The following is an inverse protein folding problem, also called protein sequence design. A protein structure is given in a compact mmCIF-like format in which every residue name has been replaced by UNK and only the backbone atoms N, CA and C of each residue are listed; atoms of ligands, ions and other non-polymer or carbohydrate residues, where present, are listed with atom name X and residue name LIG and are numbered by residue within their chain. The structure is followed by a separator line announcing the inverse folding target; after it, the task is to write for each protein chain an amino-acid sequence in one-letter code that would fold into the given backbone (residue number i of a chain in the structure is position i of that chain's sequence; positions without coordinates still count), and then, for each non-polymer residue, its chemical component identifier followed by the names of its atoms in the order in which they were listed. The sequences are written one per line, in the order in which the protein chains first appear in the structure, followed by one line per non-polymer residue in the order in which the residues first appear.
data_IF_108508498462
#
_entry.id   IF_108508498462
#
_cell.length_a   1.000
_cell.length_b   1.000
_cell.length_c   1.000
_cell.angle_alpha   90.00
_cell.angle_beta   90.00
_cell.angle_gamma   90.00
#
_symmetry.space_group_name_H-M   'P 1'
#
loop_
_entity.id
_entity.type
_entity.pdbx_description
1 polymer ?
#
# COMPACT_ATOMS: atom_id res chain seq x y z
N UNK A 1 -17.04 -5.99 -5.48
CA UNK A 1 -15.60 -6.07 -4.76
C UNK A 1 -14.79 -7.43 -5.63
N UNK A 2 -13.86 -7.35 -6.02
CA UNK A 2 -13.13 -8.43 -7.08
C UNK A 2 -12.18 -9.13 -5.80
N UNK A 3 -12.09 -10.33 -6.36
CA UNK A 3 -10.92 -11.34 -5.62
C UNK A 3 -9.43 -10.90 -6.25
N UNK A 4 -7.97 -10.68 -5.90
CA UNK A 4 -6.82 -10.20 -6.57
C UNK A 4 -6.48 -11.64 -6.91
N UNK A 5 -7.20 -12.63 -7.45
CA UNK A 5 -6.75 -14.12 -7.48
C UNK A 5 -7.88 -13.80 -8.88
N UNK A 6 -8.63 -12.80 -9.24
CA UNK A 6 -9.57 -12.86 -10.54
C UNK A 6 -8.12 -11.70 -11.61
N UNK A 7 -8.75 -12.05 -12.54
CA UNK A 7 -8.50 -12.04 -13.96
C UNK A 7 -7.91 -9.72 -13.43
N UNK A 8 -8.91 -9.30 -13.13
CA UNK A 8 -8.74 -7.59 -13.18
C UNK A 8 -7.76 -7.26 -12.06
N UNK A 9 -6.91 -7.79 -11.48
CA UNK A 9 -5.98 -7.57 -10.62
C UNK A 9 -4.91 -7.24 -12.12
N UNK A 10 -4.65 -7.84 -12.97
CA UNK A 10 -3.67 -7.61 -13.95
C UNK A 10 -3.08 -6.55 -13.96
N UNK A 11 -4.08 -5.21 -13.80
CA UNK A 11 -4.31 -3.95 -14.28
C UNK A 11 -3.01 -2.93 -13.25
N UNK A 12 -3.37 -3.35 -12.15
CA UNK A 12 -2.91 -3.08 -11.11
C UNK A 12 -1.89 -3.29 -10.29
N UNK A 13 -1.50 -5.22 -10.38
CA UNK A 13 -0.61 -6.00 -9.89
C UNK A 13 -0.39 -7.70 -10.02
N UNK A 14 0.26 -8.14 -9.42
CA UNK A 14 0.11 -9.54 -10.03
C UNK A 14 0.52 -10.07 -8.35
N UNK A 15 -0.36 -11.49 -8.27
CA UNK A 15 0.31 -12.09 -7.13
C UNK A 15 1.09 -13.19 -7.22
N UNK A 16 2.08 -12.85 -5.94
CA UNK A 16 3.47 -13.67 -6.25
C UNK A 16 3.12 -15.06 -5.58
N UNK A 17 2.76 -16.14 -6.37
CA UNK A 17 1.81 -17.41 -5.91
C UNK A 17 3.47 -18.62 -5.51
N UNK A 18 4.40 -18.01 -5.95
CA UNK A 18 5.87 -19.24 -5.75
C UNK A 18 6.71 -18.77 -4.56
N UNK A 19 5.84 -18.21 -3.98
CA UNK A 19 7.07 -17.64 -2.65
C UNK A 19 5.88 -18.14 -1.36
N UNK A 20 6.90 -18.83 0.22
CA UNK A 20 5.87 -18.94 0.71
C UNK A 20 6.35 -17.95 1.89
N UNK A 21 4.85 -17.59 2.22
CA UNK A 21 4.32 -16.46 3.29
C UNK A 21 4.36 -17.00 4.86
N UNK A 22 4.47 -18.28 4.80
CA UNK A 22 3.72 -18.68 6.88
C UNK A 22 4.49 -18.33 7.09
N UNK A 23 6.17 -18.44 7.11
CA UNK A 23 6.94 -17.76 8.47
C UNK A 23 6.84 -16.67 8.80
N UNK A 24 6.57 -15.39 7.86
CA UNK A 24 6.07 -14.14 7.98
C UNK A 24 4.79 -13.86 8.63
N UNK A 25 3.73 -14.21 7.69
CA UNK A 25 2.50 -13.90 8.54
C UNK A 25 2.50 -14.33 10.13
N UNK A 26 3.13 -16.07 10.16
CA UNK A 26 3.17 -16.42 11.20
C UNK A 26 3.85 -15.73 12.25
N UNK A 27 4.38 -14.71 12.14
CA UNK A 27 5.16 -14.07 12.69
C UNK A 27 4.66 -12.81 13.24
N UNK A 28 3.41 -12.55 12.03
CA UNK A 28 2.53 -11.14 12.29
C UNK A 28 1.39 -11.54 13.50
N UNK A 29 1.54 -12.75 13.95
CA UNK A 29 0.66 -12.87 14.96
C UNK A 29 1.24 -12.43 16.17
N UNK A 30 2.44 -11.66 16.64
CA UNK A 30 2.97 -11.34 17.84
C UNK A 30 2.76 -9.94 17.63
N UNK A 31 2.44 -9.08 16.27
CA UNK A 31 2.17 -7.59 16.43
C UNK A 31 0.67 -7.08 16.61
N UNK A 32 0.59 -6.17 17.16
CA UNK A 32 -0.49 -5.46 17.48
C UNK A 32 -1.35 -5.21 16.44
N UNK A 33 -2.78 -5.08 16.31
CA UNK A 33 -3.77 -4.59 15.53
C UNK A 33 -4.63 -3.26 16.36
N UNK A 34 -3.54 -1.97 16.52
CA UNK A 34 -4.49 -0.85 17.19
C UNK A 34 -5.56 -0.37 16.18
N UNK A 35 -6.28 0.33 16.87
CA UNK A 35 -7.62 0.72 16.72
C UNK A 35 -7.37 2.05 15.37
N UNK A 36 -6.23 3.06 15.70
CA UNK A 36 -5.61 3.68 14.63
C UNK A 36 -4.38 2.93 13.38
N UNK A 37 -4.44 3.28 12.34
CA UNK A 37 -3.41 2.96 11.13
C UNK A 37 -2.18 3.26 11.85
N UNK A 38 -1.29 1.99 11.76
CA UNK A 38 0.23 2.18 12.05
C UNK A 38 0.77 1.36 11.13
N UNK A 39 2.03 2.59 10.52
CA UNK A 39 2.64 2.00 9.55
C UNK A 39 4.29 2.39 10.38
N UNK A 40 4.94 1.29 10.05
CA UNK A 40 6.08 0.85 9.93
C UNK A 40 7.00 0.22 9.18
N UNK A 41 8.36 1.69 8.26
CA UNK A 41 8.49 1.67 7.42
C UNK A 41 9.76 -0.09 6.99
N UNK A 42 10.25 -0.33 8.01
CA UNK A 42 10.93 -1.42 8.55
C UNK A 42 11.18 -1.73 9.98
N UNK A 43 10.74 -3.33 9.72
CA UNK A 43 11.22 -3.66 11.01
C UNK A 43 12.26 -4.75 11.40
N UNK A 44 13.23 -4.92 12.49
CA UNK A 44 14.45 -5.39 12.70
C UNK A 44 13.77 -7.00 12.32
N UNK A 45 12.58 -7.95 13.14
CA UNK A 45 12.50 -9.44 13.21
C UNK A 45 11.98 -9.40 11.87
N UNK A 46 11.23 -8.77 10.85
CA UNK A 46 10.79 -9.03 9.94
C UNK A 46 12.01 -9.17 8.59
N UNK A 47 12.57 -7.85 8.59
CA UNK A 47 13.84 -7.77 7.87
C UNK A 47 14.97 -9.21 8.09
N UNK A 48 14.42 -10.07 9.43
CA UNK A 48 15.12 -10.88 9.67
C UNK A 48 14.84 -12.38 8.81
N UNK A 49 13.74 -12.28 8.23
CA UNK A 49 13.27 -13.64 7.09
C UNK A 49 13.57 -13.68 6.65
N UNK A 50 13.41 -15.41 6.04
CA UNK A 50 13.66 -15.84 4.95
C UNK A 50 13.18 -15.11 3.39
N UNK A 51 12.04 -14.70 3.92
CA UNK A 51 10.90 -14.04 3.00
C UNK A 51 11.88 -12.31 2.45
N UNK A 52 12.29 -11.50 3.53
CA UNK A 52 12.90 -10.15 2.97
C UNK A 52 14.32 -10.76 2.24
N UNK A 53 14.85 -11.80 2.26
CA UNK A 53 16.00 -12.28 1.06
C UNK A 53 15.36 -12.21 0.10
N UNK A 54 14.52 -13.00 0.18
CA UNK A 54 13.75 -13.47 -1.36
C UNK A 54 13.29 -11.96 -2.28
N UNK A 55 12.20 -11.35 -1.22
CA UNK A 55 11.97 -9.84 -2.06
C UNK A 55 13.39 -9.75 -2.46
N UNK A 56 14.68 -8.97 -2.13
CA UNK A 56 15.79 -8.54 -2.08
C UNK A 56 16.21 -9.13 -3.65
N UNK A 57 16.41 -10.46 -3.41
CA UNK A 57 17.12 -10.70 -4.43
C UNK A 57 16.36 -11.56 -5.17
N UNK A 58 15.03 -11.41 -5.83
CA UNK A 58 14.26 -12.12 -6.49
C UNK A 58 13.84 -11.34 -7.27
N UNK A 59 12.46 -10.06 -6.11
CA UNK A 59 11.39 -9.76 -6.47
C UNK A 59 11.80 -8.20 -7.28
N UNK A 60 12.36 -7.69 -6.48
CA UNK A 60 13.32 -6.39 -6.13
C UNK A 60 14.71 -6.49 -7.08
N UNK A 61 15.17 -7.62 -7.48
CA UNK A 61 16.36 -7.64 -8.46
C UNK A 61 17.94 -7.77 -7.94
N UNK A 62 17.69 -7.70 -6.37
CA UNK A 62 18.96 -7.11 -5.75
C UNK A 62 19.05 -5.88 -5.95
N UNK A 63 17.96 -5.06 -5.47
CA UNK A 63 18.41 -3.73 -4.81
C UNK A 63 17.88 -3.66 -3.44
N UNK A 64 18.10 -2.79 -2.70
CA UNK A 64 18.23 -2.98 -1.40
C UNK A 64 16.36 -2.46 -0.85
N UNK A 65 15.94 -3.33 0.06
CA UNK A 65 14.91 -3.41 0.34
C UNK A 65 14.69 -3.21 1.60
N UNK A 66 13.35 -2.52 2.48
CA UNK A 66 12.95 -2.44 3.69
C UNK A 66 11.52 -3.44 3.92
N UNK A 67 11.53 -4.02 4.59
CA UNK A 67 10.31 -5.04 5.05
C UNK A 67 9.34 -4.63 6.45
N UNK A 68 8.51 -3.84 6.17
CA UNK A 68 7.83 -3.19 7.50
C UNK A 68 6.43 -3.84 7.62
N UNK A 69 5.57 -2.92 8.02
CA UNK A 69 4.09 -3.39 8.13
C UNK A 69 3.20 -2.26 8.25
N UNK A 70 1.91 -2.26 7.39
CA UNK A 70 0.54 -1.41 7.93
C UNK A 70 -0.13 -1.92 8.93
N UNK A 71 -0.51 -1.97 9.95
CA UNK A 71 -1.65 -2.85 10.98
C UNK A 71 -2.64 -1.71 11.26
N UNK A 72 -3.52 -2.11 11.66
CA UNK A 72 -4.80 -1.04 12.16
C UNK A 72 -6.53 -1.63 11.76
N UNK A 73 -6.88 -0.55 11.97
CA UNK A 73 -8.86 -0.24 11.22
C UNK A 73 -8.67 0.54 10.51
N UNK A 74 -8.90 -0.28 9.41
CA UNK A 74 -9.64 1.29 8.21
C UNK A 74 -11.03 0.41 7.49
N UNK A 75 -11.49 1.32 7.18
CA UNK A 75 -13.23 1.38 6.30
C UNK A 75 -13.22 1.81 4.57
N UNK A 76 -12.25 2.95 5.18
CA UNK A 76 -12.45 3.91 3.82
C UNK A 76 -11.05 4.21 2.96
N UNK A 77 -11.45 4.88 1.65
CA UNK A 77 -10.45 5.23 1.02
C UNK A 77 -9.53 5.90 1.57
N UNK A 78 -10.31 6.87 2.15
CA UNK A 78 -9.05 8.34 2.60
C UNK A 78 -8.17 8.54 1.91
N UNK A 79 -7.14 8.18 1.26
CA UNK A 79 -6.54 8.65 0.21
C UNK A 79 -5.82 7.91 -1.05
N UNK A 80 -5.27 8.38 -2.00
CA UNK A 80 -4.17 7.67 -2.79
C UNK A 80 -2.62 8.00 -2.56
N UNK A 81 -2.02 7.21 -2.62
CA UNK A 81 -0.80 7.17 -3.00
C UNK A 81 0.22 6.61 -4.13
N UNK A 82 1.34 6.46 -4.61
CA UNK A 82 2.52 5.87 -5.47
C UNK A 82 3.46 6.09 -5.21
N UNK A 83 4.29 5.14 -5.43
CA UNK A 83 5.54 5.07 -5.70
C UNK A 83 6.74 5.27 -6.99
N UNK A 84 7.60 5.69 -6.80
CA UNK A 84 8.46 5.00 -8.31
C UNK A 84 8.59 4.27 -8.50
N UNK A 85 8.65 3.42 -7.40
CA UNK A 85 8.91 1.37 -7.39
C UNK A 85 7.47 0.93 -7.38
N UNK A 86 7.42 -0.51 -7.39
CA UNK A 86 6.41 -1.65 -7.10
C UNK A 86 6.34 -1.48 -5.66
N UNK A 87 5.42 -1.86 -4.82
CA UNK A 87 5.33 -2.08 -3.62
C UNK A 87 4.91 -3.77 -3.32
N UNK A 88 5.03 -4.49 -2.17
CA UNK A 88 4.45 -6.23 -2.46
C UNK A 88 3.83 -6.02 -0.89
N UNK A 89 2.66 -6.28 -0.71
CA UNK A 89 1.98 -6.02 0.52
C UNK A 89 1.45 -7.91 0.50
N UNK A 90 1.62 -8.28 1.32
CA UNK A 90 1.59 -9.37 1.73
C UNK A 90 0.50 -9.73 3.11
N UNK A 91 -0.46 -9.75 2.76
CA UNK A 91 -1.89 -10.37 4.14
C UNK A 91 -1.69 -11.06 5.07
N UNK A 92 -1.51 -10.35 6.53
CA UNK A 92 -1.41 -11.45 7.17
C UNK A 92 -2.79 -11.77 8.29
N UNK A 93 -3.55 -10.79 8.02
CA UNK A 93 -5.56 -11.44 7.80
C UNK A 93 -5.94 -11.00 6.74
N UNK A 94 -6.81 -11.24 6.32
CA UNK A 94 -7.38 -11.30 5.29
C UNK A 94 -8.05 -9.57 5.16
N UNK A 95 -7.84 -9.10 4.31
CA UNK A 95 -7.73 -7.28 3.54
C UNK A 95 -8.57 -7.34 2.19
N UNK A 96 -8.40 -5.95 2.04
CA UNK A 96 -9.14 -5.06 0.78
C UNK A 96 -7.80 -4.20 0.64
N UNK A 97 -7.86 -4.17 -0.52
CA UNK A 97 -7.36 -3.56 -1.58
C UNK A 97 -7.85 -2.03 -2.42
N UNK A 98 -8.01 -0.72 -2.00
CA UNK A 98 -8.59 0.15 -2.70
C UNK A 98 -7.66 0.49 -3.52
N UNK A 99 -7.77 0.30 -5.23
CA UNK A 99 -6.48 0.41 -6.35
C UNK A 99 -7.12 1.09 -7.06
N UNK A 100 -6.52 1.83 -7.89
CA UNK A 100 -6.96 2.94 -9.15
C UNK A 100 -5.81 2.68 -9.75
N UNK A 101 -5.73 3.53 -11.19
CA UNK A 101 -4.43 3.59 -11.98
C UNK A 101 -3.82 5.36 -12.21
N UNK A 102 -2.49 4.97 -12.07
CA UNK A 102 -1.80 6.24 -12.06
C UNK A 102 -2.37 7.28 -13.33
N UNK A 103 -2.79 6.48 -14.36
CA UNK A 103 -3.00 7.41 -15.70
C UNK A 103 -4.10 7.73 -16.00
N UNK A 104 -5.34 7.63 -14.70
CA UNK A 104 -6.44 7.96 -14.41
C UNK A 104 -6.17 9.43 -13.70
N UNK A 105 -4.91 9.63 -13.10
CA UNK A 105 -4.87 10.99 -12.29
C UNK A 105 -4.57 12.12 -13.60
N UNK A 106 -5.64 13.29 -13.22
CA UNK A 106 -5.52 14.29 -14.10
C UNK A 106 -4.70 15.34 -14.61
N UNK A 107 -4.45 16.31 -15.30
CA UNK A 107 -3.34 17.32 -15.22
C UNK A 107 -3.07 18.09 -14.16
N UNK A 108 -4.02 18.43 -13.08
CA UNK A 108 -3.95 19.38 -11.91
C UNK A 108 -4.28 18.54 -11.22
N UNK A 109 -3.66 16.96 -11.23
CA UNK A 109 -3.13 16.19 -10.15
C UNK A 109 -4.39 15.83 -9.29
N UNK A 110 -6.02 16.13 -9.53
CA UNK A 110 -6.95 15.52 -9.16
C UNK A 110 -7.35 13.67 -9.69
N UNK A 111 -8.35 13.27 -8.69
CA UNK A 111 -8.42 11.51 -9.26
C UNK A 111 -10.11 11.58 -8.85
N UNK A 112 -10.64 10.30 -9.95
CA UNK A 112 -11.79 10.48 -9.68
C UNK A 112 -12.25 9.66 -8.56
N UNK A 113 -12.69 9.43 -7.58
CA UNK A 113 -13.23 8.35 -6.59
C UNK A 113 -13.90 6.93 -6.99
N UNK A 114 -14.67 7.19 -8.08
CA UNK A 114 -15.70 6.55 -9.11
C UNK A 114 -14.31 5.32 -10.08
N UNK A 115 -13.49 5.83 -9.90
CA UNK A 115 -12.82 4.85 -10.95
C UNK A 115 -11.59 3.87 -10.09
N UNK A 116 -11.84 4.36 -8.38
CA UNK A 116 -11.36 3.11 -7.34
C UNK A 116 -11.77 1.78 -7.70
N UNK A 117 -11.27 0.53 -7.76
CA UNK A 117 -11.65 -1.16 -7.69
C UNK A 117 -11.52 -1.81 -6.37
N UNK A 118 -12.07 -2.00 -6.03
CA UNK A 118 -11.73 -2.78 -4.50
C UNK A 118 -11.44 -4.51 -5.10
N UNK A 119 -10.64 -4.66 -4.10
CA UNK A 119 -9.98 -6.31 -4.67
C UNK A 119 -9.44 -6.69 -2.83
N UNK A 120 -10.54 -8.08 -2.82
CA UNK A 120 -10.37 -8.75 -1.83
C UNK A 120 -9.08 -9.49 -1.76
N UNK A 121 -8.09 -9.72 -0.59
CA UNK A 121 -6.77 -10.57 -0.55
C UNK A 121 -7.07 -11.24 0.68
N UNK A 122 -6.98 -12.55 0.25
CA UNK A 122 -6.80 -13.38 1.79
C UNK A 122 -6.05 -13.36 2.34
N UNK A 123 -5.39 -13.91 3.24
CA UNK A 123 -4.33 -13.83 4.62
C UNK A 123 -3.67 -15.10 3.45
N UNK A 124 -2.20 -14.69 3.80
CA UNK A 124 -1.29 -15.51 2.88
C UNK A 124 -0.90 -15.30 1.78
N UNK A 125 -1.67 -14.20 1.22
CA UNK A 125 -1.21 -13.72 -0.30
C UNK A 125 0.01 -12.76 0.36
N UNK A 126 0.50 -12.82 -0.96
CA UNK A 126 1.75 -12.06 -1.30
C UNK A 126 1.03 -11.53 -2.40
N UNK A 127 1.12 -9.93 -2.98
CA UNK A 127 1.29 -9.00 -3.86
C UNK A 127 1.96 -8.05 -4.72
N UNK A 128 2.47 -8.01 -5.83
CA UNK A 128 3.10 -6.69 -6.22
C UNK A 128 2.09 -5.63 -6.65
N UNK A 129 1.60 -4.27 -6.32
CA UNK A 129 1.26 -3.74 -6.71
C UNK A 129 2.74 -2.23 -7.42
N UNK A 130 1.84 -2.53 -8.48
CA UNK A 130 2.77 -1.77 -9.75
C UNK A 130 3.01 -0.33 -9.37
N UNK A 131 4.20 0.08 -9.77
CA UNK A 131 4.72 1.62 -9.40
C UNK A 131 3.46 2.46 -10.79
N UNK A 132 2.62 1.41 -11.06
CA UNK A 132 1.42 2.66 -12.39
C UNK A 132 0.28 2.49 -11.35
N UNK A 133 -0.30 1.79 -9.74
CA UNK A 133 -0.68 1.51 -9.76
C UNK A 133 -0.92 2.65 -8.08
N UNK A 134 -2.51 3.55 -8.00
CA UNK A 134 -2.17 4.19 -6.72
C UNK A 134 -2.91 3.50 -5.90
N UNK A 135 -2.47 3.51 -4.49
CA UNK A 135 -3.08 2.37 -3.47
C UNK A 135 -2.88 3.62 -2.01
N UNK A 136 -3.49 3.03 -0.85
CA UNK A 136 -3.31 3.44 0.45
C UNK A 136 -3.30 2.32 1.53
N UNK A 137 -3.62 2.38 2.48
CA UNK A 137 -3.53 1.48 3.63
C UNK A 137 -4.72 0.46 3.69
N UNK A 138 -4.66 -0.71 3.67
CA UNK A 138 -5.59 -1.76 3.53
C UNK A 138 -6.72 -1.22 4.16
N UNK A 139 -8.05 -2.21 4.18
CA UNK A 139 -9.33 -1.77 5.04
C UNK A 139 -9.72 -3.38 5.36
N UNK A 140 -10.27 -3.56 6.71
CA UNK A 140 -10.70 -4.89 7.21
C UNK A 140 -11.76 -5.32 6.33
N UNK A 141 -12.11 -6.84 6.60
CA UNK A 141 -13.24 -7.19 5.99
C UNK A 141 -14.06 -7.24 7.25
N UNK A 142 -15.33 -6.96 7.34
CA UNK A 142 -16.35 -6.95 7.81
C UNK A 142 -16.04 -6.20 9.10
N UNK A 143 -15.57 -5.12 8.70
CA UNK A 143 -15.54 -4.40 9.89
C UNK A 143 -14.12 -4.77 11.35
N UNK A 144 -13.65 -5.55 10.52
CA UNK A 144 -12.64 -6.14 11.42
C UNK A 144 -11.40 -5.31 10.89
N UNK A 145 -10.03 -5.41 11.60
CA UNK A 145 -8.76 -4.80 11.34
C UNK A 145 -8.03 -5.70 10.60
N UNK A 146 -6.78 -5.09 10.05
CA UNK A 146 -6.02 -6.10 9.13
C UNK A 146 -4.77 -5.59 9.53
N UNK A 147 -3.67 -6.52 9.68
CA UNK A 147 -2.15 -6.88 9.48
C UNK A 147 -1.72 -7.23 8.25
N UNK A 148 -1.12 -6.06 7.16
CA UNK A 148 -0.61 -5.74 6.30
C UNK A 148 1.08 -6.15 6.63
N UNK A 149 2.35 -7.07 5.82
CA UNK A 149 3.32 -6.71 5.67
C UNK A 149 3.57 -6.00 4.43
N UNK A 150 4.70 -5.04 4.75
CA UNK A 150 4.44 -4.03 3.57
C UNK A 150 6.25 -3.69 3.12
N UNK A 151 6.70 -4.43 1.99
CA UNK A 151 7.87 -4.53 1.33
C UNK A 151 8.09 -3.52 0.10
N UNK A 152 8.91 -2.79 0.33
CA UNK A 152 9.53 -1.57 -0.30
C UNK A 152 11.25 -0.92 -0.60
N UNK A 153 11.44 -0.63 -1.65
CA UNK A 153 12.87 -0.21 -1.80
C UNK A 153 13.18 1.02 -0.10
N UNK A 154 14.54 0.24 -0.13
CA UNK A 154 15.35 0.81 1.13
C UNK A 154 15.09 1.89 1.08
N UNK A 155 14.56 3.28 2.36
CA UNK A 155 14.14 4.48 1.97
C UNK A 155 13.02 5.00 1.92
N UNK A 156 12.27 4.24 1.05
CA UNK A 156 10.80 4.87 1.16
C UNK A 156 9.72 5.32 2.32
N UNK A 157 9.11 6.47 2.36
CA UNK A 157 8.40 6.85 3.11
C UNK A 157 9.25 7.02 4.88
N UNK A 158 10.66 7.71 4.23
CA UNK A 158 10.84 8.46 5.33
C UNK A 158 11.07 9.70 4.60
N UNK A 159 11.27 10.75 5.91
CA UNK A 159 11.47 12.22 5.67
C UNK A 159 12.01 12.69 4.56
N UNK A 160 11.40 13.64 3.92
CA UNK A 160 11.50 13.99 3.03
C UNK A 160 12.07 15.69 2.72
N UNK A 161 13.01 16.07 2.23
CA UNK A 161 12.93 17.83 1.77
C UNK A 161 12.48 17.92 0.78
N UNK A 162 11.19 18.24 0.66
CA UNK A 162 10.54 19.02 -0.39
C UNK A 162 10.82 20.25 -0.55
N UNK A 163 11.25 20.63 -1.78
CA UNK A 163 12.07 22.18 -2.62
C UNK A 163 11.03 22.63 -3.43
N UNK A 164 10.15 22.25 -3.54
CA UNK A 164 8.80 22.35 -4.77
C UNK A 164 9.48 22.71 -6.22
N UNK A 165 10.56 21.50 -6.73
CA UNK A 165 10.48 22.37 -7.94
C UNK A 165 10.19 21.68 -9.08
N UNK A 166 9.11 21.16 -8.92
CA UNK A 166 8.15 20.75 -10.14
C UNK A 166 6.46 20.84 -9.40
N UNK A 167 6.12 20.80 -10.20
CA UNK A 167 4.23 21.05 -10.30
C UNK A 167 3.78 19.77 -9.19
N UNK A 168 4.49 18.56 -9.56
CA UNK A 168 4.13 17.35 -8.86
C UNK A 168 4.35 17.13 -7.42
N UNK A 169 5.30 17.94 -7.02
CA UNK A 169 5.66 17.83 -5.69
C UNK A 169 5.08 18.39 -4.64
N UNK A 170 3.71 19.07 -4.89
CA UNK A 170 2.78 19.06 -3.83
C UNK A 170 1.95 17.80 -3.21
N UNK A 171 2.37 17.17 -4.47
CA UNK A 171 1.78 15.47 -3.88
C UNK A 171 3.03 14.98 -3.07
N UNK A 172 4.45 15.33 -2.81
CA UNK A 172 5.33 14.81 -2.05
C UNK A 172 5.28 14.96 -0.69
N UNK A 173 4.39 13.66 -0.12
CA UNK A 173 4.75 13.58 1.09
C UNK A 173 5.25 13.15 2.33
N UNK A 174 6.25 11.88 1.34
CA UNK A 174 7.60 11.59 1.84
C UNK A 174 8.64 11.15 1.06
N UNK A 175 9.63 10.28 1.59
CA UNK A 175 10.99 10.07 0.29
C UNK A 175 10.09 9.07 -0.43
N UNK A 176 9.89 9.06 -1.74
CA UNK A 176 9.71 8.59 -3.15
C UNK A 176 8.12 7.83 -2.72
N UNK A 177 6.61 9.18 -2.23
CA UNK A 177 6.01 8.75 -1.84
C UNK A 177 5.24 9.71 -2.33
N UNK A 178 3.87 10.06 -3.16
CA UNK A 178 3.20 11.00 -3.71
C UNK A 178 2.20 10.50 -2.98
N UNK A 179 1.05 11.69 -2.85
CA UNK A 179 0.13 11.46 -2.19
C UNK A 179 -1.13 12.54 -2.51
N UNK A 180 -2.38 11.63 -3.29
CA UNK A 180 -4.09 12.42 -2.72
C UNK A 180 -4.37 12.01 -1.76
N UNK A 181 -5.26 13.17 -1.21
CA UNK A 181 -6.00 12.96 -0.12
C UNK A 181 -7.47 13.29 -0.55
N UNK A 182 -8.54 12.47 0.01
CA UNK A 182 -9.89 13.01 0.29
C UNK A 182 -10.18 13.76 1.11
N UNK A 183 -10.80 14.67 1.24
CA UNK A 183 -11.01 16.13 2.05
C UNK A 183 -11.58 15.44 3.53
N UNK A 184 -12.62 14.65 3.75
CA UNK A 184 -12.66 14.03 4.79
C UNK A 184 -11.41 13.28 5.48
N UNK A 185 -11.07 13.16 5.00
CA UNK A 185 -9.88 11.90 5.51
C UNK A 185 -8.64 12.95 6.81
N UNK A 186 -8.82 14.27 6.45
CA UNK A 186 -8.07 15.73 7.39
C UNK A 186 -6.97 15.16 7.73
N UNK A 187 -5.98 14.49 6.52
CA UNK A 187 -4.44 14.44 6.19
C UNK A 187 -3.82 15.19 6.57
N UNK A 188 -3.28 16.01 7.41
CA UNK A 188 -2.78 17.18 7.58
C UNK A 188 -1.40 17.49 6.60
N UNK A 189 -1.27 18.41 5.79
CA UNK A 189 -0.39 18.73 4.85
C UNK A 189 -0.33 18.29 3.50
N UNK A 190 -1.36 17.50 3.44
CA UNK A 190 -1.70 16.35 2.36
C UNK A 190 -2.36 17.14 1.19
N UNK A 191 -2.57 17.14 -0.43
CA UNK A 191 -3.28 17.34 -1.20
C UNK A 191 -4.28 16.82 -1.29
N UNK A 192 -5.60 17.90 -1.20
CA UNK A 192 -6.89 16.95 -1.24
C UNK A 192 -6.75 17.09 -2.56
N UNK A 193 -6.84 16.08 -3.17
CA UNK A 193 -7.05 15.95 -4.64
C UNK A 193 -8.20 14.98 -4.98
N UNK A 194 -8.61 13.88 -4.52
CA UNK A 194 -9.49 13.14 -4.50
C UNK A 194 -11.32 14.04 -4.41
N UNK A 195 -11.67 13.44 -5.87
CA UNK A 195 -13.35 13.71 -5.81
C UNK A 195 -14.15 12.86 -5.98
N UNK A 196 -15.39 12.97 -5.49
CA UNK A 196 -16.60 12.19 -4.83
C UNK A 196 -16.75 11.72 -3.75
N UNK A 197 -16.98 10.39 -3.92
CA UNK A 197 -16.81 9.59 -2.46
C UNK A 197 -16.02 9.19 -1.79
N UNK A 198 -15.64 9.64 -0.65
CA UNK A 198 -15.28 8.95 0.29
C UNK A 198 -15.30 7.68 0.51
N UNK A 199 -15.15 6.49 -0.31
CA UNK A 199 -15.63 5.27 -0.05
C UNK A 199 -15.27 4.40 1.07
N UNK A 200 -16.53 3.71 1.56
CA UNK A 200 -16.22 2.97 2.25
C UNK A 200 -16.49 1.39 2.33
N UNK A 201 -16.03 0.56 2.78
CA UNK A 201 -16.10 -1.15 2.42
C UNK A 201 -16.64 -1.47 3.70
#
# INVERSE_FOLDING_TARGET
MQSVLDAGIKKYGRVIADIDTGEIVKLMDSYDMPEDVVYVAGDEKLENTQIHKVMEESIYGGCPVQTGYCNGHNQKLNALEYHRSSEVNIAATDMILLLGSREDVKDDFTYETSKVEGFFVPEGTAIEVYATTLHYAPCGVDGQGFKCVVVLPKGTNLDVVNTHATAEDKLLAASNKWLIAHEDAHIDGAFNGLRGENITV
#
